data_IF_855792233125
#
_entry.id   IF_855792233125
#
_cell.length_a   1.000
_cell.length_b   1.000
_cell.length_c   1.000
_cell.angle_alpha   90.00
_cell.angle_beta   90.00
_cell.angle_gamma   90.00
#
_symmetry.space_group_name_H-M   'P 1'
#
loop_
_entity.id
_entity.type
_entity.pdbx_description
1 polymer ?
#
# COMPACT_ATOMS: atom_id res chain seq x y z
N UNK A 1 -5.19 -9.99 -14.31
CA UNK A 1 -4.32 -8.63 -13.86
C UNK A 1 -4.83 -7.60 -13.23
N UNK A 2 -5.57 -7.60 -11.93
CA UNK A 2 -5.88 -6.12 -11.36
C UNK A 2 -5.09 -5.50 -11.66
N UNK A 3 -5.59 -4.02 -11.94
CA UNK A 3 -5.39 -2.69 -11.79
C UNK A 3 -4.50 -1.89 -10.73
N UNK A 4 -3.05 -2.26 -10.13
CA UNK A 4 -2.66 -1.62 -9.58
C UNK A 4 -3.15 0.13 -9.35
N UNK A 5 -4.24 0.33 -8.62
CA UNK A 5 -4.33 2.11 -8.51
C UNK A 5 -3.06 2.48 -8.10
N UNK A 6 -2.58 3.77 -8.42
CA UNK A 6 -0.82 4.75 -8.20
C UNK A 6 -1.18 4.88 -6.65
N UNK A 7 -2.66 5.35 -6.10
CA UNK A 7 -2.59 5.65 -4.68
C UNK A 7 -3.20 4.17 -3.65
N UNK A 8 -3.37 2.55 -3.87
CA UNK A 8 -3.16 1.55 -3.17
C UNK A 8 -1.83 1.93 -2.80
N UNK A 9 -0.50 1.95 -3.97
CA UNK A 9 1.06 1.89 -3.73
C UNK A 9 0.77 3.46 -2.68
N UNK A 10 0.45 4.28 -2.64
CA UNK A 10 0.98 5.51 -1.98
C UNK A 10 0.40 5.01 -0.73
N UNK A 11 -0.58 4.38 -0.21
CA UNK A 11 -0.93 4.12 1.41
C UNK A 11 -0.22 3.00 1.82
N UNK A 12 0.41 2.05 0.86
CA UNK A 12 1.55 0.95 1.53
C UNK A 12 2.54 1.54 1.79
N UNK A 13 3.29 2.83 1.19
CA UNK A 13 4.27 3.35 1.14
C UNK A 13 4.04 4.18 2.07
N UNK A 14 3.08 4.95 2.49
CA UNK A 14 2.77 5.31 4.18
C UNK A 14 2.80 4.49 5.22
N UNK A 15 2.31 3.26 5.30
CA UNK A 15 2.47 2.30 5.35
C UNK A 15 4.01 1.78 6.30
N UNK A 16 4.42 2.04 5.39
CA UNK A 16 6.09 1.17 5.63
C UNK A 16 6.63 2.33 5.27
N UNK A 17 6.50 3.77 6.27
CA UNK A 17 7.28 4.84 6.67
C UNK A 17 7.98 5.41 5.41
N UNK A 18 7.74 4.90 4.20
CA UNK A 18 8.41 5.46 3.22
C UNK A 18 7.55 6.66 2.75
N UNK A 19 6.58 7.41 2.96
CA UNK A 19 6.21 8.61 2.72
C UNK A 19 5.20 8.98 3.58
N UNK A 20 5.27 10.75 4.19
CA UNK A 20 4.55 10.93 5.16
C UNK A 20 2.95 10.69 5.02
N UNK A 21 2.59 10.46 6.54
CA UNK A 21 1.16 10.31 6.60
C UNK A 21 0.28 10.99 6.23
N UNK A 22 -1.00 11.14 5.55
CA UNK A 22 -1.92 11.85 5.22
C UNK A 22 -2.90 11.50 5.74
N UNK A 23 -4.09 12.25 6.09
CA UNK A 23 -5.37 11.58 6.07
C UNK A 23 -6.56 12.24 5.33
N UNK A 24 -5.96 11.76 4.31
CA UNK A 24 -7.43 11.99 3.25
C UNK A 24 -8.33 11.37 2.96
N UNK A 25 -9.23 11.30 2.76
CA UNK A 25 -10.36 10.51 2.56
C UNK A 25 -10.42 9.32 1.55
N UNK A 26 -9.67 9.62 -0.02
CA UNK A 26 -9.25 8.31 -0.28
C UNK A 26 -8.03 7.56 -0.20
N UNK A 27 -7.16 8.27 0.96
CA UNK A 27 -6.32 6.93 1.81
C UNK A 27 -7.45 6.12 2.66
N UNK A 28 -8.07 6.82 3.51
CA UNK A 28 -8.97 5.39 3.98
C UNK A 28 -9.54 4.32 2.94
N UNK A 29 -10.40 4.42 2.01
CA UNK A 29 -10.57 3.68 0.94
C UNK A 29 -9.44 3.17 0.19
N UNK A 30 -8.31 3.24 0.04
CA UNK A 30 -7.58 2.39 -0.16
C UNK A 30 -6.90 1.43 1.25
N UNK A 31 -6.92 2.27 2.08
CA UNK A 31 -6.31 0.68 3.33
C UNK A 31 -7.53 0.01 3.70
N UNK A 32 -8.77 0.23 3.35
CA UNK A 32 -9.87 -0.38 3.39
C UNK A 32 -9.95 -1.48 2.25
N UNK A 33 -9.77 -1.40 0.67
CA UNK A 33 -9.54 -2.48 0.14
C UNK A 33 -7.92 -3.14 0.33
N UNK A 34 -6.98 -2.71 0.64
CA UNK A 34 -5.56 -3.03 0.78
C UNK A 34 -5.87 -4.14 2.04
N UNK A 35 -6.54 -3.79 3.31
CA UNK A 35 -6.99 -4.31 4.22
C UNK A 35 -7.88 -5.96 3.66
N UNK A 36 -8.80 -5.41 2.98
CA UNK A 36 -9.87 -6.80 2.21
C UNK A 36 -8.83 -8.16 1.66
N UNK A 37 -7.86 -7.24 0.85
CA UNK A 37 -6.73 -8.31 -0.10
C UNK A 37 -5.95 -8.83 0.75
N UNK A 38 -5.69 -8.40 2.33
CA UNK A 38 -4.70 -8.79 3.02
C UNK A 38 -3.72 -8.46 3.30
N UNK A 39 -3.50 -7.12 2.19
CA UNK A 39 -1.91 -6.43 2.33
C UNK A 39 -1.82 -5.77 3.33
N UNK A 40 -3.02 -5.22 4.48
CA UNK A 40 -2.70 -4.81 6.10
C UNK A 40 -3.53 -5.09 6.54
N UNK A 41 -3.31 -4.62 8.05
CA UNK A 41 -4.55 -5.13 8.92
C UNK A 41 -5.49 -3.91 9.06
N UNK A 42 -6.95 -4.45 9.57
CA UNK A 42 -7.63 -3.43 9.75
C UNK A 42 -7.78 -2.63 10.56
N UNK A 43 -8.34 -1.36 11.46
CA UNK A 43 -8.60 -1.13 11.97
C UNK A 43 -8.02 0.56 12.16
N UNK A 44 -8.17 1.50 13.41
CA UNK A 44 -7.21 3.00 13.54
C UNK A 44 -5.94 2.52 13.51
N UNK A 45 -4.80 1.65 13.49
CA UNK A 45 -3.25 1.20 13.25
C UNK A 45 -3.22 0.64 12.75
N UNK A 46 -3.52 0.94 11.17
CA UNK A 46 -3.01 0.28 9.57
C UNK A 46 -2.07 -0.46 9.94
N UNK A 47 -1.02 -1.40 9.56
CA UNK A 47 0.10 -2.14 9.58
C UNK A 47 0.57 -2.59 8.70
N UNK A 48 0.80 -2.84 7.75
CA UNK A 48 1.83 -3.75 6.39
C UNK A 48 1.44 -5.53 7.18
N UNK A 49 0.78 -6.45 6.59
CA UNK A 49 1.08 -7.82 6.79
C UNK A 49 2.09 -8.29 5.94
N UNK A 50 2.78 -9.05 6.13
CA UNK A 50 3.96 -9.80 5.44
C UNK A 50 3.28 -9.89 4.07
N UNK A 51 2.25 -10.35 3.76
CA UNK A 51 1.97 -10.11 2.05
C UNK A 51 1.90 -8.75 1.46
N UNK A 52 1.70 -7.24 2.42
CA UNK A 52 1.83 -6.04 1.65
C UNK A 52 3.13 -5.75 1.44
N UNK A 53 4.00 -6.55 2.74
CA UNK A 53 5.62 -5.97 2.41
C UNK A 53 5.95 -6.92 1.24
N UNK A 54 6.04 -7.79 0.90
CA UNK A 54 5.84 -8.66 -0.15
C UNK A 54 5.40 -7.79 -1.43
N UNK A 55 4.37 -7.69 -1.16
CA UNK A 55 3.89 -6.84 -3.05
C UNK A 55 4.64 -5.66 -2.76
N UNK A 56 4.45 -5.04 -1.68
CA UNK A 56 5.33 -3.49 -2.11
C UNK A 56 6.90 -3.47 -2.61
N UNK A 57 7.31 -4.99 -1.68
CA UNK A 57 8.69 -4.86 -2.52
C UNK A 57 8.76 -5.14 -4.20
N UNK A 58 7.54 -6.05 -4.77
CA UNK A 58 7.91 -6.48 -6.26
C UNK A 58 7.21 -5.09 -6.96
N UNK A 59 6.22 -4.29 -6.21
CA UNK A 59 5.95 -2.68 -6.59
C UNK A 59 7.11 -1.94 -6.81
N UNK A 60 7.93 -1.71 -5.63
CA UNK A 60 9.38 -0.76 -5.78
C UNK A 60 10.01 -1.23 -6.76
N UNK A 61 10.48 -2.55 -6.80
CA UNK A 61 11.10 -2.99 -7.51
C UNK A 61 10.80 -3.40 -9.05
N UNK A 62 9.72 -3.50 -9.40
CA UNK A 62 9.23 -3.44 -10.52
C UNK A 62 9.22 -1.94 -11.53
N UNK A 63 9.66 -1.19 -10.33
CA UNK A 63 9.62 0.66 -11.10
C UNK A 63 10.90 0.86 -11.70
N UNK A 64 12.40 0.27 -11.25
CA UNK A 64 13.18 0.36 -11.68
C UNK A 64 13.32 0.93 -13.12
N UNK A 65 13.87 2.18 -13.35
CA UNK A 65 13.68 2.24 -14.96
C UNK A 65 14.89 1.41 -15.64
N UNK A 66 14.49 0.89 -16.82
CA UNK A 66 14.61 -0.51 -18.10
C UNK A 66 16.23 0.27 -18.51
N UNK A 67 17.14 -0.18 -17.93
CA UNK A 67 18.71 0.07 -18.31
C UNK A 67 18.58 1.04 -19.42
#
# INVERSE_FOLDING_TARGET
>A
MDCIFPHEVEALEMLAGLRPRTSDAWIKLCLENLSREGLCTEGPNYRLTQAGKAYLTLVIGSLQPES
#
